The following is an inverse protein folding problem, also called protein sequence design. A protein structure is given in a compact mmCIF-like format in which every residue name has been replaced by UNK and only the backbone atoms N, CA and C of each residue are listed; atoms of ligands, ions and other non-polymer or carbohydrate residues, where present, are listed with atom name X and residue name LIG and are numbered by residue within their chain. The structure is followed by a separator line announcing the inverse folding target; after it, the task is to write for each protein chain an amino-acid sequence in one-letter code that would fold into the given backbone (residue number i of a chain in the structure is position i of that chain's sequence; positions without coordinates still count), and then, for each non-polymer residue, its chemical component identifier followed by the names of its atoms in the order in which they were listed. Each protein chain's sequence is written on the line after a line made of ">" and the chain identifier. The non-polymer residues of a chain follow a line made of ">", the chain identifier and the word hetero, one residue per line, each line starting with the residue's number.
data_IF_837847492719
#
_entry.id   IF_837847492719
#
_cell.length_a   1.000
_cell.length_b   1.000
_cell.length_c   1.000
_cell.angle_alpha   90.00
_cell.angle_beta   90.00
_cell.angle_gamma   90.00
#
_symmetry.space_group_name_H-M   'P 1'
#
loop_
_entity.id
_entity.type
_entity.pdbx_description
1 polymer ?
#
# COMPACT_ATOMS: atom_id res chain seq x y z
N UNK A 1 20.26 0.69 -10.96
CA UNK A 1 20.09 0.26 -10.14
C UNK A 1 18.88 -0.62 -9.08
N UNK A 2 17.99 -1.43 -8.77
CA UNK A 2 17.35 -1.06 -8.52
C UNK A 2 17.58 -0.71 -7.15
N UNK A 3 16.02 0.40 -7.09
CA UNK A 3 16.55 1.43 -5.53
C UNK A 3 16.11 0.09 -4.45
N UNK A 4 17.23 0.16 -3.89
CA UNK A 4 16.80 -0.08 -1.77
C UNK A 4 15.96 0.83 -1.12
N UNK A 5 15.18 0.42 -0.12
CA UNK A 5 14.37 1.09 0.90
C UNK A 5 16.00 1.33 1.98
N UNK A 6 15.54 2.46 2.43
CA UNK A 6 16.40 2.48 3.97
C UNK A 6 15.94 1.69 4.62
N UNK A 7 16.91 1.51 6.02
CA UNK A 7 16.13 0.74 7.05
C UNK A 7 15.10 1.54 7.92
N UNK A 8 15.16 3.32 7.57
CA UNK A 8 14.10 3.63 8.63
C UNK A 8 12.96 3.49 7.19
N UNK A 9 12.94 3.63 5.84
CA UNK A 9 11.67 3.26 5.30
C UNK A 9 11.09 2.07 5.15
N UNK A 10 11.64 0.99 5.45
CA UNK A 10 11.42 -0.32 5.94
C UNK A 10 10.79 -0.23 6.77
N UNK A 11 11.05 0.35 8.04
CA UNK A 11 11.05 -0.33 9.36
C UNK A 11 9.54 0.74 9.49
N UNK A 12 9.32 2.41 8.55
CA UNK A 12 8.27 2.71 8.21
C UNK A 12 6.83 2.06 7.62
N UNK A 13 7.37 0.96 6.82
CA UNK A 13 6.32 0.48 5.99
C UNK A 13 5.60 -1.02 6.89
N UNK A 14 6.18 -1.19 8.03
CA UNK A 14 6.22 -2.47 8.68
C UNK A 14 5.45 -1.95 9.97
N UNK A 15 4.90 -0.89 10.54
CA UNK A 15 4.10 -0.45 11.05
C UNK A 15 2.49 -0.37 10.88
N UNK A 16 1.75 0.27 11.42
CA UNK A 16 0.72 0.86 11.71
C UNK A 16 -0.10 1.73 10.59
N UNK A 17 -0.41 1.40 9.27
CA UNK A 17 -0.69 2.54 7.98
C UNK A 17 -2.23 2.10 7.66
N UNK A 18 -2.07 3.08 6.91
CA UNK A 18 -3.52 3.49 6.29
C UNK A 18 -3.16 3.60 5.17
N UNK A 19 -3.30 2.89 3.78
CA UNK A 19 -2.77 2.95 2.48
C UNK A 19 -3.70 2.32 1.26
N UNK A 20 -3.08 3.26 0.06
CA UNK A 20 -3.94 3.46 -0.97
C UNK A 20 -2.78 3.09 -2.21
N UNK A 21 -3.38 2.30 -3.14
CA UNK A 21 -2.95 2.14 -4.94
C UNK A 21 -3.67 2.68 -5.71
N UNK A 22 -2.91 3.32 -6.34
CA UNK A 22 -3.28 3.93 -7.39
C UNK A 22 -2.61 3.72 -9.02
N UNK A 23 -3.72 3.25 -9.85
CA UNK A 23 -3.09 3.20 -11.40
C UNK A 23 -3.15 4.19 -12.28
N UNK A 24 -3.47 4.32 -13.34
CA UNK A 24 -3.60 5.21 -14.44
C UNK A 24 -4.87 4.32 -15.40
N UNK A 25 -6.24 4.54 -15.60
CA UNK A 25 -6.67 3.69 -16.66
C UNK A 25 -7.13 3.63 -17.86
N UNK A 26 -7.72 3.06 -18.51
CA UNK A 26 -7.17 2.79 -20.41
C UNK A 26 -7.58 4.16 -20.61
N UNK A 27 -8.43 4.76 -19.87
CA UNK A 27 -9.27 6.05 -20.18
C UNK A 27 -8.47 7.47 -20.04
N UNK A 28 -7.72 7.06 -19.22
CA UNK A 28 -6.93 8.48 -18.68
C UNK A 28 -7.10 8.77 -17.63
N UNK A 29 -7.87 8.20 -16.60
CA UNK A 29 -8.41 8.71 -15.34
C UNK A 29 -7.74 8.24 -14.05
N UNK A 30 -7.34 8.15 -13.54
CA UNK A 30 -6.50 7.84 -12.22
C UNK A 30 -8.14 7.06 -11.68
N UNK A 31 -7.58 5.62 -11.01
CA UNK A 31 -8.17 5.17 -10.30
C UNK A 31 -7.04 4.51 -8.97
N UNK A 32 -7.92 4.21 -8.12
CA UNK A 32 -7.81 4.40 -7.23
C UNK A 32 -8.37 2.96 -6.06
N UNK A 33 -7.33 2.33 -5.12
CA UNK A 33 -8.41 1.19 -3.80
C UNK A 33 -7.73 1.53 -2.80
N UNK A 34 -8.25 1.09 -1.93
CA UNK A 34 -7.58 1.18 -0.23
C UNK A 34 -6.48 -0.29 -0.29
N UNK A 35 -5.71 -0.55 0.37
CA UNK A 35 -4.63 -1.50 0.53
C UNK A 35 -5.29 -2.41 1.89
N UNK A 36 -5.02 -3.29 2.29
CA UNK A 36 -5.09 -4.00 3.41
C UNK A 36 -4.07 -4.70 4.10
N UNK A 37 -2.91 -4.81 3.58
CA UNK A 37 -1.81 -5.32 3.91
C UNK A 37 -0.18 -4.88 2.77
N UNK A 38 0.63 -4.95 3.89
CA UNK A 38 1.85 -4.51 3.08
C UNK A 38 3.24 -5.53 3.82
N UNK A 39 4.07 -6.23 3.12
CA UNK A 39 5.23 -6.74 3.49
C UNK A 39 6.25 -6.49 2.52
N UNK A 40 7.13 -6.42 3.28
CA UNK A 40 8.99 -5.26 2.54
C UNK A 40 9.51 -6.81 2.88
N UNK A 41 9.78 -6.83 1.37
CA UNK A 41 11.23 -7.88 1.18
C UNK A 41 12.26 -7.39 2.04
N UNK A 42 12.94 -8.71 2.35
CA UNK A 42 14.04 -8.46 3.46
C UNK A 42 15.41 -8.19 2.87
N UNK A 43 15.67 -8.17 1.65
CA UNK A 43 16.38 -7.26 0.69
C UNK A 43 16.59 -5.89 0.53
N UNK A 44 15.15 -5.68 1.03
CA UNK A 44 14.15 -3.98 0.87
C UNK A 44 14.24 -3.39 -0.55
N UNK A 45 14.18 -4.56 -1.29
CA UNK A 45 14.59 -3.82 -2.92
C UNK A 45 12.98 -4.24 -3.82
N UNK A 46 12.22 -4.85 -2.86
CA UNK A 46 10.71 -5.21 -3.15
C UNK A 46 9.39 -4.93 -2.12
N UNK A 47 8.75 -4.77 -1.93
CA UNK A 47 7.11 -5.17 -1.65
C UNK A 47 6.36 -5.46 -2.33
N UNK A 48 5.39 -6.08 -0.92
CA UNK A 48 4.34 -7.14 -1.69
C UNK A 48 2.80 -6.04 -1.12
N UNK A 49 1.90 -5.62 -1.63
CA UNK A 49 0.93 -5.23 -1.23
C UNK A 49 -0.38 -5.56 -1.50
N UNK A 50 -1.31 -5.93 -0.87
CA UNK A 50 -2.67 -6.55 -0.68
C UNK A 50 -3.84 -5.67 -0.72
N UNK A 51 -4.49 -6.12 -1.35
CA UNK A 51 -5.84 -5.37 -2.11
C UNK A 51 -6.99 -6.45 -1.99
N UNK A 52 -8.33 -6.02 -1.67
CA UNK A 52 -9.42 -7.03 -2.40
C UNK A 52 -9.48 -6.62 -3.92
N UNK A 53 -9.49 -7.95 -4.36
CA UNK A 53 -9.92 -8.05 -5.76
C UNK A 53 -10.79 -7.27 -6.49
N UNK A 54 -12.18 -7.64 -5.61
CA UNK A 54 -13.48 -7.49 -5.90
C UNK A 54 -13.09 -5.52 -5.82
N UNK A 55 -12.80 -5.02 -4.87
CA UNK A 55 -12.91 -3.52 -4.86
C UNK A 55 -11.89 -2.97 -5.57
N UNK A 56 -11.29 -3.67 -5.97
CA UNK A 56 -9.65 -3.06 -6.79
C UNK A 56 -9.63 -3.54 -8.08
N UNK A 57 -10.78 -3.53 -8.42
CA UNK A 57 -10.61 -4.66 -10.10
C UNK A 57 -10.29 -3.48 -10.57
N UNK A 58 -11.11 -2.30 -10.93
CA UNK A 58 -10.48 -0.74 -11.83
C UNK A 58 -8.79 -0.89 -11.49
N UNK A 59 -8.01 -1.12 -10.37
CA UNK A 59 -6.90 -0.96 -10.25
C UNK A 59 -6.25 -1.65 -11.33
N UNK A 60 -6.32 -3.41 -10.95
CA UNK A 60 -6.00 -4.18 -11.24
C UNK A 60 -6.29 -4.70 -12.76
N UNK A 61 -6.95 -4.44 -13.39
CA UNK A 61 -7.04 -4.07 -15.15
C UNK A 61 -5.93 -2.95 -15.66
N UNK A 62 -6.24 -1.37 -15.18
CA UNK A 62 -4.94 -0.78 -15.23
C UNK A 62 -3.84 -1.57 -15.29
N UNK A 63 -3.18 -2.05 -14.14
CA UNK A 63 -2.31 -2.63 -14.19
C UNK A 63 -1.67 -3.60 -15.10
N UNK A 64 -3.03 -4.76 -15.39
CA UNK A 64 -2.65 -5.93 -16.52
C UNK A 64 -2.60 -4.97 -17.59
N UNK A 65 -3.19 -3.88 -18.09
CA UNK A 65 -3.15 -3.09 -19.26
C UNK A 65 -1.65 -2.48 -19.23
N UNK A 66 -0.62 -2.61 -18.47
CA UNK A 66 0.48 -1.90 -18.11
C UNK A 66 0.52 -0.54 -17.83
N UNK A 67 -0.25 -0.40 -16.96
CA UNK A 67 0.05 1.25 -16.00
C UNK A 67 1.02 0.88 -15.01
N UNK A 68 1.71 2.03 -14.71
CA UNK A 68 2.44 1.99 -13.52
C UNK A 68 1.26 1.83 -12.40
N UNK A 69 1.99 1.66 -10.92
CA UNK A 69 1.77 1.75 -9.95
C UNK A 69 2.03 3.07 -8.85
N UNK A 70 1.17 3.33 -8.38
CA UNK A 70 1.73 4.15 -6.91
C UNK A 70 1.10 4.01 -5.51
N UNK A 71 1.91 3.49 -4.65
CA UNK A 71 1.73 3.21 -3.55
C UNK A 71 1.61 4.50 -2.29
N UNK A 72 0.70 4.91 -1.96
CA UNK A 72 0.57 5.95 -1.05
C UNK A 72 0.27 5.50 1.03
N UNK A 73 1.58 5.88 1.44
CA UNK A 73 1.33 4.61 2.86
C UNK A 73 1.32 5.99 3.70
N UNK A 74 0.81 6.26 4.32
CA UNK A 74 0.61 6.79 5.88
C UNK A 74 0.44 6.31 7.63
N UNK A 75 0.90 6.98 8.28
CA UNK A 75 0.61 7.38 9.72
C UNK A 75 -0.22 7.73 10.12
N UNK A 76 -1.72 6.95 10.72
CA UNK A 76 -2.70 7.31 11.27
C UNK A 76 -2.66 8.80 11.83
N UNK A 77 -1.67 8.02 13.24
CA UNK A 77 -1.94 9.36 13.92
C UNK A 77 -1.05 10.67 13.48
N UNK A 78 0.16 10.60 13.12
CA UNK A 78 0.90 11.96 12.75
C UNK A 78 0.96 12.45 11.14
N UNK A 79 0.34 11.89 10.25
CA UNK A 79 0.10 11.63 9.04
C UNK A 79 1.47 11.69 8.01
N UNK A 80 2.83 11.19 8.47
CA UNK A 80 3.89 11.00 8.22
C UNK A 80 3.68 9.70 6.97
N UNK A 81 4.07 10.10 5.57
CA UNK A 81 3.65 9.79 4.67
C UNK A 81 4.77 9.09 3.45
N UNK A 82 4.69 8.21 3.07
CA UNK A 82 5.62 7.47 1.97
C UNK A 82 4.97 7.60 1.09
N UNK A 83 5.17 8.22 -0.28
CA UNK A 83 5.00 7.35 -1.90
C UNK A 83 5.68 6.78 -2.80
N UNK A 84 5.17 5.72 -2.85
CA UNK A 84 6.02 5.04 -3.73
C UNK A 84 6.02 4.56 -5.10
N UNK A 85 5.99 4.84 -5.89
CA UNK A 85 6.11 4.84 -7.77
C UNK A 85 6.91 3.59 -8.49
N UNK A 86 6.20 2.94 -9.24
CA UNK A 86 6.96 1.33 -10.18
C UNK A 86 5.72 1.90 -11.54
N UNK A 87 6.84 1.58 -12.58
CA UNK A 87 6.11 1.60 -13.91
C UNK A 87 5.90 0.64 -14.51
N UNK A 88 6.09 -0.59 -13.70
CA UNK A 88 5.34 -2.00 -13.03
C UNK A 88 5.16 -2.45 -12.63
N UNK A 89 4.23 -3.71 -12.48
CA UNK A 89 4.00 -4.14 -11.01
C UNK A 89 3.20 -5.82 -11.35
N UNK A 90 3.98 -6.77 -10.59
CA UNK A 90 3.44 -8.38 -10.93
C UNK A 90 2.96 -8.90 -10.24
N UNK A 91 1.74 -9.78 -10.35
CA UNK A 91 0.66 -9.91 -9.37
C UNK A 91 1.51 -11.45 -9.19
N UNK A 92 1.39 -11.69 -7.56
CA UNK A 92 2.09 -12.82 -7.40
C UNK A 92 0.83 -13.53 -6.36
N UNK A 93 0.96 -15.10 -6.27
CA UNK A 93 0.26 -16.18 -5.67
C UNK A 93 -0.13 -15.61 -3.71
N UNK A 94 -1.19 -15.65 -3.29
CA UNK A 94 -1.48 -15.01 -1.85
C UNK A 94 -1.08 -16.50 -1.28
N UNK A 95 -0.15 -15.81 -0.53
CA UNK A 95 0.24 -16.97 0.25
C UNK A 95 -0.52 -17.10 1.60
N UNK A 96 -0.76 -18.36 2.66
CA UNK A 96 -1.22 -18.06 4.07
C UNK A 96 -0.42 -17.21 5.18
N UNK A 97 0.93 -16.65 4.75
CA UNK A 97 1.51 -15.65 5.89
C UNK A 97 1.28 -14.05 4.91
N UNK A 98 0.69 -14.02 3.73
CA UNK A 98 0.38 -12.66 3.06
C UNK A 98 -1.51 -12.46 3.61
N UNK A 99 -1.96 -13.69 3.90
CA UNK A 99 -3.47 -13.63 4.43
C UNK A 99 -3.19 -12.62 5.95
N UNK A 100 -2.58 -13.96 6.57
CA UNK A 100 -1.89 -13.49 8.22
C UNK A 100 -1.39 -12.05 8.19
N UNK A 101 -0.38 -11.86 7.39
CA UNK A 101 -0.20 -10.05 7.28
C UNK A 101 -1.00 -9.14 6.88
N UNK A 102 -2.37 -9.40 5.71
CA UNK A 102 -3.41 -8.43 5.83
C UNK A 102 -4.51 -8.62 6.94
N UNK A 103 -4.23 -9.41 7.66
CA UNK A 103 -5.34 -9.79 8.95
C UNK A 103 -4.72 -8.60 9.87
N UNK A 104 -3.75 -9.22 10.01
CA UNK A 104 -2.49 -7.85 11.14
C UNK A 104 -2.71 -6.36 10.97
N UNK A 105 -2.30 -6.39 9.61
CA UNK A 105 -2.39 -4.68 8.77
C UNK A 105 -3.85 -4.19 9.32
N UNK A 106 -5.06 -4.84 9.18
CA UNK A 106 -6.63 -4.35 9.12
C UNK A 106 -6.78 -3.80 10.79
N UNK A 107 -6.34 -5.25 11.53
CA UNK A 107 -6.61 -5.20 12.66
C UNK A 107 -5.73 -4.00 13.18
N UNK A 108 -4.19 -4.18 12.95
CA UNK A 108 -4.09 -2.33 14.11
C UNK A 108 -4.44 -1.25 13.47
N UNK A 109 -4.39 -1.17 11.92
CA UNK A 109 -4.93 0.04 11.64
C UNK A 109 -6.45 0.40 12.12
N UNK A 110 -7.19 -0.60 12.16
CA UNK A 110 -8.91 -0.31 13.12
C UNK A 110 -8.25 -0.13 14.41
N UNK A 111 -7.90 -0.77 15.27
CA UNK A 111 -7.92 -0.20 16.79
C UNK A 111 -6.56 1.16 16.74
N UNK A 112 -5.74 1.65 15.54
CA UNK A 112 -5.85 2.98 15.95
C UNK A 112 -6.56 4.61 15.18
N UNK A 113 -7.45 3.70 14.85
CA UNK A 113 -8.86 4.67 14.61
C UNK A 113 -10.11 4.83 15.55
N UNK A 114 -10.42 3.57 16.13
CA UNK A 114 -10.62 3.34 17.75
C UNK A 114 -9.87 4.60 18.56
N UNK A 115 -8.88 4.33 18.56
CA UNK A 115 -7.94 4.75 19.68
C UNK A 115 -7.71 6.86 19.22
N UNK A 116 -8.19 6.80 17.97
CA UNK A 116 -8.36 8.43 17.39
C UNK A 116 -9.67 8.86 17.35
N UNK A 117 -10.97 7.54 18.23
CA UNK A 117 -12.22 8.50 18.61
C UNK A 117 -13.41 7.97 17.54
N UNK A 118 -12.83 7.30 16.47
CA UNK A 118 -13.68 6.80 15.14
C UNK A 118 -14.60 5.61 15.76
N UNK A 119 -14.52 5.07 17.01
CA UNK A 119 -15.92 4.14 17.39
C UNK A 119 -14.63 2.69 17.16
N UNK A 120 -15.78 1.67 17.27
CA UNK A 120 -15.47 0.53 16.51
C UNK A 120 -15.17 0.12 15.22
N UNK A 121 -13.81 1.07 14.71
CA UNK A 121 -13.29 0.70 13.66
C UNK A 121 -12.80 -0.37 13.11
N UNK A 122 -12.27 -1.34 13.96
CA UNK A 122 -12.06 -2.90 13.76
C UNK A 122 -13.19 -3.70 12.95
N UNK A 123 -14.08 -3.66 13.57
CA UNK A 123 -15.44 -4.56 13.00
C UNK A 123 -15.46 -4.17 11.94
N UNK A 124 -15.95 -2.57 11.45
CA UNK A 124 -16.31 -2.26 10.23
C UNK A 124 -15.16 -1.97 9.03
N UNK A 125 -13.67 -2.07 9.26
CA UNK A 125 -12.88 -2.13 8.47
C UNK A 125 -12.51 -3.84 8.16
N UNK A 126 -12.79 -4.20 9.15
CA UNK A 126 -12.97 -6.00 8.68
C UNK A 126 -13.85 -6.60 7.98
N UNK A 127 -15.16 -5.85 7.68
CA UNK A 127 -16.26 -6.07 7.01
C UNK A 127 -16.31 -5.82 5.85
N UNK A 128 -15.51 -4.32 5.64
CA UNK A 128 -15.27 -3.27 4.07
C UNK A 128 -13.98 -4.57 3.82
N UNK A 129 -13.15 -4.68 4.33
CA UNK A 129 -11.31 -5.24 3.96
C UNK A 129 -11.50 -6.56 4.20
N UNK A 130 -12.47 -7.58 3.72
CA UNK A 130 -12.15 -8.95 3.84
C UNK A 130 -11.33 -9.74 2.81
N UNK A 131 -10.34 -10.68 3.28
CA UNK A 131 -9.17 -11.55 2.83
C UNK A 131 -9.98 -12.39 1.75
N UNK A 132 -10.91 -12.72 1.68
CA UNK A 132 -11.45 -14.13 0.54
C UNK A 132 -11.54 -13.51 -0.67
N UNK A 133 -10.93 -12.67 -1.32
CA UNK A 133 -10.92 -12.31 -2.85
C UNK A 133 -9.77 -11.43 -2.57
N UNK A 134 -8.70 -11.55 -1.81
CA UNK A 134 -7.31 -11.18 -2.06
C UNK A 134 -6.52 -11.25 -3.23
N UNK A 135 -5.84 -10.22 -3.32
CA UNK A 135 -4.84 -9.55 -4.36
C UNK A 135 -3.56 -9.47 -3.64
N UNK A 136 -2.80 -10.49 -4.63
CA UNK A 136 -0.83 -9.07 -4.24
C UNK A 136 -0.22 -9.37 -5.39
N UNK A 137 0.45 -8.16 -5.47
CA UNK A 137 0.60 -7.19 -6.10
C UNK A 137 2.26 -6.94 -5.58
N UNK A 138 3.47 -7.42 -6.30
CA UNK A 138 4.94 -7.31 -5.97
C UNK A 138 5.49 -5.64 -6.81
N UNK A 139 5.29 -5.09 -6.07
CA UNK A 139 6.19 -3.75 -6.70
C UNK A 139 7.83 -3.83 -6.27
N UNK A 140 8.40 -3.30 -7.21
CA UNK A 140 9.94 -2.68 -7.17
C UNK A 140 10.16 -1.36 -7.00
N UNK A 141 10.21 -0.51 -6.71
CA UNK A 141 9.91 0.51 -6.35
C UNK A 141 10.99 1.76 -7.38
N UNK A 142 10.58 2.50 -8.10
CA UNK A 142 11.85 3.02 -9.13
C UNK A 142 11.97 4.60 -8.28
N UNK A 143 10.78 4.90 -7.75
CA UNK A 143 11.27 6.57 -6.96
C UNK A 143 10.53 6.51 -5.29
N UNK A 144 10.61 6.60 -4.22
CA UNK A 144 10.29 6.92 -2.99
C UNK A 144 10.37 9.04 -2.87
N UNK A 145 8.90 9.40 -2.64
CA UNK A 145 8.74 10.68 -1.77
C UNK A 145 8.12 10.65 -0.84
N UNK A 146 8.65 11.55 0.03
CA UNK A 146 7.76 12.12 1.10
C UNK A 146 6.86 12.69 0.59
N UNK A 147 5.34 12.77 1.14
CA UNK A 147 3.97 12.77 1.16
C UNK A 147 3.51 13.95 2.30
N UNK A 148 4.59 13.66 3.46
CA UNK A 148 3.64 14.25 4.67
C UNK A 148 3.19 15.43 4.63
N UNK A 149 2.05 16.02 4.69
CA UNK A 149 1.57 17.21 4.40
C UNK A 149 2.24 18.04 4.82
N UNK A 150 2.28 19.10 4.28
CA UNK A 150 3.14 20.44 4.41
C UNK A 150 4.30 20.65 3.45
N UNK A 151 4.99 22.22 3.74
CA UNK A 151 5.82 23.11 2.71
C UNK A 151 6.68 21.49 1.90
N UNK A 152 7.36 20.47 2.59
CA UNK A 152 7.99 19.70 1.96
C UNK A 152 7.55 18.50 1.03
N UNK A 153 6.20 18.55 1.00
CA UNK A 153 5.20 17.51 0.72
C UNK A 153 6.12 17.07 -0.84
N UNK A 154 6.64 16.11 -1.59
CA UNK A 154 6.86 16.05 -2.85
C UNK A 154 8.02 16.13 -2.68
N UNK A 155 9.10 15.74 -1.86
CA UNK A 155 10.22 15.44 -1.81
C UNK A 155 10.93 14.53 -2.03
N UNK A 156 11.21 14.10 -3.54
CA UNK A 156 11.91 12.97 -4.00
C UNK A 156 13.10 12.39 -2.72
N UNK A 157 12.71 11.27 -1.92
CA UNK A 157 14.06 10.68 -0.69
C UNK A 157 14.92 9.34 -1.90
N UNK A 158 14.22 8.76 -3.21
CA UNK A 158 15.64 7.82 -3.58
C UNK A 158 14.57 7.91 -4.57
N UNK A 159 15.37 7.32 -5.35
CA UNK A 159 15.35 7.37 -7.18
C UNK A 159 16.64 6.21 -7.58
N UNK A 160 15.69 5.16 -8.75
CA UNK A 160 16.79 4.16 -9.44
C UNK A 160 17.25 4.52 -10.17
#
# INVERSE_FOLDING_TARGET
>A
MPLALSPDQAAFLQGTLSMNVGAVGRDGWPCVTRAQGISVARDRRSLTVLLSAARGQAVLDALAAGSGITLVASRPLTHATLQLKAARTGRVPVTAALRATSARCVAAFGAELASLGYGDAVTALAAILSTDTLAALRIVPDIVFDQTPGPQAGTVLARA
#
